data_IF_782722084783
#
_entry.id   IF_782722084783
#
_cell.length_a   1.000
_cell.length_b   1.000
_cell.length_c   1.000
_cell.angle_alpha   90.00
_cell.angle_beta   90.00
_cell.angle_gamma   90.00
#
_symmetry.space_group_name_H-M   'P 1'
#
loop_
_entity.id
_entity.type
_entity.pdbx_description
1 polymer ?
#
# COMPACT_ATOMS: atom_id res chain seq x y z
N UNK A 1 -9.30 19.83 6.15
CA UNK A 1 -8.85 19.34 7.63
C UNK A 1 -10.31 17.84 7.67
N UNK A 2 -9.59 16.87 7.56
CA UNK A 2 -10.15 15.48 7.33
C UNK A 2 -10.92 15.47 8.80
N UNK A 3 -10.50 15.97 10.11
CA UNK A 3 -10.80 15.48 11.15
C UNK A 3 -12.06 15.37 11.74
N UNK A 4 -13.57 15.81 10.56
CA UNK A 4 -14.21 15.35 10.57
C UNK A 4 -14.98 13.94 10.25
N UNK A 5 -14.45 12.94 9.23
CA UNK A 5 -14.87 11.94 8.73
C UNK A 5 -15.13 10.35 9.71
N UNK A 6 -16.32 10.09 9.41
CA UNK A 6 -17.01 9.37 10.45
C UNK A 6 -16.14 7.80 9.65
N UNK A 7 -14.82 7.30 9.70
CA UNK A 7 -14.46 6.66 9.10
C UNK A 7 -14.65 5.16 9.31
N UNK A 8 -15.97 4.96 10.72
CA UNK A 8 -16.44 3.68 10.98
C UNK A 8 -17.30 3.32 9.95
N UNK A 9 -17.95 4.01 8.97
CA UNK A 9 -18.65 3.38 7.90
C UNK A 9 -18.50 3.17 6.76
N UNK A 10 -16.88 3.23 6.24
CA UNK A 10 -16.45 2.60 5.23
C UNK A 10 -15.81 1.77 5.73
N UNK A 11 -16.09 0.25 5.85
CA UNK A 11 -15.46 -0.73 6.19
C UNK A 11 -15.19 -1.20 4.95
N UNK A 12 -13.82 -1.64 4.92
CA UNK A 12 -13.18 -2.38 3.83
C UNK A 12 -12.98 -4.06 4.48
N UNK A 13 -13.25 -5.23 3.69
CA UNK A 13 -12.87 -6.38 3.93
C UNK A 13 -11.13 -6.53 4.30
N UNK A 14 -10.47 -5.81 3.03
CA UNK A 14 -8.94 -5.91 3.00
C UNK A 14 -8.50 -4.26 2.12
N UNK A 15 -8.90 -3.74 3.75
CA UNK A 15 -8.51 -1.99 3.47
C UNK A 15 -7.03 -1.99 3.00
N UNK A 16 -6.50 -1.47 1.96
CA UNK A 16 -4.88 -1.16 1.15
C UNK A 16 -4.78 0.31 0.42
N UNK A 17 -3.84 -0.16 0.51
CA UNK A 17 -3.06 0.97 -0.92
C UNK A 17 -3.21 2.65 -0.66
N UNK A 18 -3.31 2.74 0.58
CA UNK A 18 -3.93 4.21 1.05
C UNK A 18 -2.99 5.30 0.36
N UNK A 19 -3.59 6.29 0.11
CA UNK A 19 -3.02 7.90 -0.75
C UNK A 19 -3.05 9.19 0.01
N UNK A 20 -2.60 9.52 -0.06
CA UNK A 20 -2.78 11.34 0.61
C UNK A 20 -2.89 12.03 -0.42
N UNK A 21 -3.87 12.52 -1.47
CA UNK A 21 -4.02 13.92 -2.04
C UNK A 21 -3.94 15.09 -1.66
N UNK A 22 -2.48 15.87 -1.44
CA UNK A 22 -1.85 17.05 -0.97
C UNK A 22 -2.37 18.48 -1.38
N UNK A 23 -2.62 17.83 -3.11
CA UNK A 23 -3.20 19.30 -3.20
C UNK A 23 -4.82 19.82 -3.13
N UNK A 24 -5.84 18.53 -2.73
CA UNK A 24 -7.21 18.67 -1.90
C UNK A 24 -7.60 18.44 -1.07
N UNK A 25 -6.16 17.96 -0.28
CA UNK A 25 -6.58 17.34 0.91
C UNK A 25 -7.57 16.63 1.14
N UNK A 26 -7.10 15.32 0.60
CA UNK A 26 -8.39 14.06 0.09
C UNK A 26 -7.16 12.88 0.35
N UNK A 27 -8.21 12.10 0.99
CA UNK A 27 -7.50 10.60 1.56
C UNK A 27 -8.12 9.53 0.74
N UNK A 28 -7.64 8.98 -0.13
CA UNK A 28 -7.79 7.49 -0.98
C UNK A 28 -7.46 6.47 -0.52
N UNK A 29 -7.97 4.79 -0.47
CA UNK A 29 -7.60 3.82 -0.45
C UNK A 29 -8.81 3.00 -0.97
N UNK A 30 -8.37 1.71 -0.86
CA UNK A 30 -9.13 0.59 -1.76
C UNK A 30 -9.84 -1.14 -0.55
N UNK A 31 -10.84 -1.34 -1.12
CA UNK A 31 -10.87 -2.40 -0.76
C UNK A 31 -10.59 -3.72 -1.42
N UNK A 32 -9.85 -4.11 -1.43
CA UNK A 32 -9.01 -5.50 -2.33
C UNK A 32 -10.41 -6.54 -2.45
N UNK A 33 -10.71 -6.90 -1.88
CA UNK A 33 -11.73 -8.33 -1.93
C UNK A 33 -12.87 -7.71 -2.34
N UNK A 34 -13.31 -6.31 -2.06
CA UNK A 34 -14.95 -5.74 -2.94
C UNK A 34 -14.24 -5.04 -4.35
N UNK A 35 -13.23 -5.10 -4.52
CA UNK A 35 -13.35 -4.14 -5.38
C UNK A 35 -13.75 -2.57 -5.61
N UNK A 36 -13.15 -2.09 -4.14
CA UNK A 36 -13.82 -0.28 -4.26
C UNK A 36 -13.05 0.39 -3.97
N UNK A 37 -12.81 1.31 -4.83
CA UNK A 37 -12.08 2.86 -4.57
C UNK A 37 -12.78 3.70 -3.68
N UNK A 38 -12.65 4.01 -2.30
CA UNK A 38 -12.91 4.89 -1.24
C UNK A 38 -11.91 6.24 -1.51
N UNK A 39 -12.76 7.38 -1.47
CA UNK A 39 -11.95 8.51 -1.00
C UNK A 39 -12.95 9.79 0.04
N UNK A 40 -11.94 9.80 0.80
CA UNK A 40 -12.63 10.95 1.73
C UNK A 40 -12.38 12.43 1.55
N UNK A 41 -13.28 13.33 1.60
CA UNK A 41 -12.78 14.87 1.18
C UNK A 41 -13.79 15.61 1.73
N UNK A 42 -13.42 16.66 2.75
CA UNK A 42 -14.07 17.62 3.06
C UNK A 42 -15.63 17.10 4.11
N UNK A 43 -14.92 16.28 5.04
CA UNK A 43 -15.59 15.15 5.84
C UNK A 43 -16.65 14.42 4.87
N UNK A 44 -16.68 13.89 3.78
CA UNK A 44 -17.14 13.30 3.47
C UNK A 44 -16.91 11.71 2.73
N UNK A 45 -17.50 10.62 3.19
CA UNK A 45 -16.88 9.93 2.24
C UNK A 45 -17.62 9.21 1.05
N UNK A 46 -17.03 8.73 -0.31
CA UNK A 46 -17.52 8.58 -1.42
C UNK A 46 -16.62 7.06 -2.05
N UNK A 47 -18.17 6.23 -2.70
CA UNK A 47 -17.42 4.75 -2.68
C UNK A 47 -17.83 4.80 -4.34
N UNK A 48 -16.65 3.89 -4.95
CA UNK A 48 -16.89 3.96 -6.29
C UNK A 48 -16.14 2.15 -6.73
N UNK A 49 -17.43 1.48 -6.97
CA UNK A 49 -17.57 0.23 -7.35
C UNK A 49 -16.28 0.15 -8.77
N UNK A 50 -15.66 -0.47 -8.78
CA UNK A 50 -14.93 -0.99 -9.50
C UNK A 50 -15.11 -2.53 -10.23
N UNK A 51 -15.26 -2.19 -11.94
CA UNK A 51 -15.07 -3.64 -12.33
C UNK A 51 -14.36 -4.26 -12.45
N UNK A 52 -13.55 -4.21 -11.93
CA UNK A 52 -11.76 -5.18 -11.99
C UNK A 52 -11.26 -5.26 -10.52
N UNK A 53 -10.44 -6.44 -10.25
CA UNK A 53 -9.56 -6.08 -8.77
C UNK A 53 -8.75 -5.10 -8.79
N UNK A 54 -8.64 -4.11 -8.03
CA UNK A 54 -7.67 -3.09 -7.15
C UNK A 54 -6.75 -3.31 -6.12
N UNK A 55 -5.84 -2.77 -6.15
CA UNK A 55 -5.31 -3.54 -4.82
C UNK A 55 -4.63 -2.01 -4.00
N UNK A 56 -4.23 -1.13 -4.87
CA UNK A 56 -3.73 -0.01 -4.06
C UNK A 56 -3.50 0.95 -5.41
N UNK A 57 -3.71 2.56 -4.58
CA UNK A 57 -4.03 3.80 -5.27
C UNK A 57 -2.19 4.44 -5.39
N UNK A 58 -1.92 4.68 -6.49
CA UNK A 58 -0.50 5.24 -6.93
C UNK A 58 0.10 6.38 -6.90
N UNK A 59 -1.53 7.25 -7.48
CA UNK A 59 -0.90 8.69 -7.49
C UNK A 59 -2.74 9.05 -7.52
N UNK A 60 -2.84 10.52 -7.31
CA UNK A 60 -4.04 11.00 -7.51
C UNK A 60 -3.96 12.80 -8.68
N UNK A 61 -4.33 12.89 -9.35
CA UNK A 61 -3.89 13.97 -10.04
C UNK A 61 -5.08 14.59 -10.93
N UNK A 62 -5.73 15.30 -10.91
CA UNK A 62 -6.85 15.93 -11.72
C UNK A 62 -8.04 15.15 -11.83
N UNK A 63 -8.42 14.36 -10.80
CA UNK A 63 -9.75 13.83 -10.58
C UNK A 63 -9.31 12.36 -11.28
N UNK A 64 -8.02 12.28 -11.64
CA UNK A 64 -7.78 10.76 -12.15
C UNK A 64 -6.91 10.04 -11.04
N UNK A 65 -6.87 8.67 -10.48
CA UNK A 65 -6.78 8.10 -9.69
C UNK A 65 -6.28 7.13 -10.38
N UNK A 66 -5.03 7.00 -10.04
CA UNK A 66 -3.72 5.87 -11.21
C UNK A 66 -4.06 4.56 -9.76
N UNK A 67 -4.95 3.45 -10.62
CA UNK A 67 -4.80 2.52 -9.67
C UNK A 67 -3.91 0.76 -10.46
N UNK A 68 -3.14 0.26 -9.20
CA UNK A 68 -3.10 -0.99 -9.90
C UNK A 68 -3.78 -2.26 -9.65
N UNK A 69 -4.22 -3.21 -10.80
CA UNK A 69 -5.12 -4.17 -10.25
C UNK A 69 -4.48 -5.47 -11.09
N UNK A 70 -5.52 -6.44 -11.60
CA UNK A 70 -4.99 -7.60 -11.99
C UNK A 70 -4.07 -7.24 -13.16
N UNK A 71 -5.00 -7.30 -14.58
CA UNK A 71 -4.23 -6.33 -15.66
C UNK A 71 -3.57 -6.02 -15.90
N UNK A 72 -3.30 -5.09 -14.74
CA UNK A 72 -2.02 -3.87 -14.85
C UNK A 72 -1.96 -2.60 -14.15
N UNK A 73 -2.06 -1.66 -14.34
CA UNK A 73 -2.30 0.08 -14.27
C UNK A 73 -3.36 0.84 -15.13
N UNK A 74 -4.17 1.29 -14.33
CA UNK A 74 -5.48 1.75 -14.67
C UNK A 74 -5.55 3.21 -14.01
N UNK A 75 -6.36 4.42 -15.19
CA UNK A 75 -6.64 5.49 -15.03
C UNK A 75 -8.21 5.40 -14.55
N UNK A 76 -8.88 5.66 -13.33
CA UNK A 76 -9.94 5.77 -13.24
C UNK A 76 -10.26 7.53 -12.83
N UNK A 77 -11.44 7.12 -13.79
CA UNK A 77 -11.57 9.08 -13.87
C UNK A 77 -13.20 9.35 -13.08
N UNK A 78 -12.68 9.96 -11.76
CA UNK A 78 -13.80 10.25 -10.76
C UNK A 78 -15.51 11.20 -11.43
N UNK A 79 -15.31 11.78 -12.60
CA UNK A 79 -15.95 12.51 -12.95
C UNK A 79 -17.05 11.75 -13.96
N UNK A 80 -16.46 10.89 -14.32
CA UNK A 80 -17.03 10.05 -15.51
C UNK A 80 -17.41 8.46 -15.18
N UNK A 81 -16.64 8.09 -14.06
CA UNK A 81 -16.87 7.00 -13.74
C UNK A 81 -16.27 5.99 -14.46
N UNK A 82 -15.36 6.48 -15.61
CA UNK A 82 -14.34 5.43 -16.41
C UNK A 82 -13.15 5.47 -16.48
N UNK A 83 -12.71 4.43 -16.75
CA UNK A 83 -11.60 3.26 -17.07
C UNK A 83 -10.70 3.39 -18.06
N UNK A 84 -8.99 3.84 -17.86
CA UNK A 84 -8.18 3.47 -19.32
C UNK A 84 -7.49 3.15 -19.14
N UNK A 85 -6.66 2.13 -19.80
CA UNK A 85 -5.36 1.23 -19.10
C UNK A 85 -4.31 2.50 -19.84
N UNK A 86 -3.32 2.16 -18.16
CA UNK A 86 -1.98 2.64 -18.67
C UNK A 86 -1.11 1.72 -19.22
N UNK A 87 -0.93 0.42 -18.47
CA UNK A 87 -0.21 -0.93 -18.76
C UNK A 87 -0.52 -2.59 -19.09
N UNK A 88 -0.24 -3.28 -19.13
CA UNK A 88 -0.49 -5.02 -18.74
C UNK A 88 0.14 -5.16 -18.05
N UNK A 89 -0.35 -6.06 -17.10
CA UNK A 89 0.66 -6.86 -16.45
C UNK A 89 1.06 -8.01 -17.32
N UNK A 90 2.61 -8.06 -17.27
CA UNK A 90 3.10 -9.83 -18.23
C UNK A 90 1.85 -10.67 -17.84
N UNK A 91 1.49 -11.37 -19.02
CA UNK A 91 0.52 -12.21 -19.22
C UNK A 91 0.66 -13.87 -18.33
N UNK A 92 1.84 -14.18 -17.98
CA UNK A 92 2.13 -14.85 -16.72
C UNK A 92 1.48 -14.77 -15.49
N UNK A 93 1.14 -13.47 -15.24
CA UNK A 93 0.57 -12.65 -13.89
C UNK A 93 -0.52 -12.28 -13.86
N UNK A 94 -1.18 -12.47 -14.93
CA UNK A 94 -2.65 -11.54 -15.47
C UNK A 94 -3.69 -12.44 -15.55
N UNK A 95 -3.25 -14.18 -14.82
CA UNK A 95 -4.22 -14.80 -14.92
C UNK A 95 -5.53 -14.75 -13.71
N UNK A 96 -6.16 -15.64 -13.24
CA UNK A 96 -7.17 -15.59 -11.92
C UNK A 96 -6.40 -16.17 -10.88
N UNK A 97 -5.39 -16.56 -10.66
CA UNK A 97 -4.48 -16.79 -9.78
C UNK A 97 -3.90 -16.10 -9.11
N UNK A 98 -3.52 -14.78 -9.43
CA UNK A 98 -2.59 -13.49 -9.33
C UNK A 98 -3.53 -12.36 -9.26
N UNK A 99 -3.02 -11.58 -8.34
CA UNK A 99 -3.90 -10.17 -7.90
C UNK A 99 -2.68 -9.06 -8.01
N UNK A 100 -2.43 -8.10 -8.29
CA UNK A 100 -1.71 -6.92 -7.65
C UNK A 100 -1.90 -6.89 -6.16
N UNK A 101 -0.57 -6.61 -5.81
CA UNK A 101 -0.57 -6.04 -4.20
C UNK A 101 -0.50 -4.50 -4.14
N UNK A 102 0.74 -3.91 -3.21
CA UNK A 102 1.38 -2.73 -3.38
C UNK A 102 2.22 -2.10 -4.71
N UNK A 103 2.01 -0.78 -4.65
CA UNK A 103 3.16 -0.78 -5.81
C UNK A 103 3.38 1.17 -5.46
N UNK A 104 4.13 1.72 -6.21
CA UNK A 104 4.51 2.86 -5.84
C UNK A 104 4.68 3.59 -7.69
N UNK A 105 4.28 5.07 -7.65
CA UNK A 105 4.60 5.95 -8.93
C UNK A 105 6.03 6.65 -8.30
N UNK A 106 7.01 6.21 -9.28
CA UNK A 106 8.37 7.31 -9.32
C UNK A 106 9.00 8.10 -10.13
N UNK A 107 7.79 8.77 -11.27
CA UNK A 107 7.53 9.64 -11.83
C UNK A 107 7.15 9.61 -13.35
N UNK A 108 7.21 10.71 -13.78
CA UNK A 108 6.00 11.03 -15.20
C UNK A 108 6.33 9.28 -15.53
N UNK A 109 4.83 8.55 -15.90
CA UNK A 109 4.72 7.48 -16.00
C UNK A 109 5.50 6.48 -15.79
N UNK A 110 6.22 6.05 -15.06
CA UNK A 110 6.89 5.15 -14.40
C UNK A 110 6.53 4.56 -12.96
N UNK A 111 6.64 3.55 -12.95
CA UNK A 111 5.65 2.59 -11.65
C UNK A 111 6.64 1.16 -11.21
N UNK A 112 6.99 1.36 -10.21
CA UNK A 112 6.74 -0.12 -9.52
C UNK A 112 5.76 -0.77 -9.21
N UNK A 113 5.27 -2.31 -9.25
CA UNK A 113 4.26 -2.54 -8.63
C UNK A 113 4.38 -4.06 -8.16
N UNK A 114 3.56 -4.71 -7.16
CA UNK A 114 4.12 -6.25 -6.76
C UNK A 114 2.87 -6.84 -6.94
N UNK A 115 3.09 -8.25 -7.68
CA UNK A 115 2.12 -9.38 -8.06
C UNK A 115 2.33 -10.14 -7.10
N UNK A 116 0.94 -11.12 -6.76
CA UNK A 116 1.36 -12.41 -5.85
C UNK A 116 -0.07 -13.18 -6.34
N UNK A 117 0.39 -14.44 -5.87
CA UNK A 117 -0.79 -15.34 -5.91
C UNK A 117 -1.70 -15.11 -5.07
N UNK A 118 -3.55 -15.24 -4.96
CA UNK A 118 -3.95 -15.17 -4.47
C UNK A 118 -4.10 -15.82 -3.08
N UNK A 119 -3.55 -17.40 -3.30
CA UNK A 119 -3.23 -18.24 -2.28
C UNK A 119 -1.74 -18.40 -2.39
N UNK A 120 -0.88 -17.16 -1.52
CA UNK A 120 0.35 -16.99 -1.44
C UNK A 120 1.08 -17.70 -1.56
N UNK A 121 2.26 -18.51 -2.74
CA UNK A 121 3.46 -19.43 -2.54
C UNK A 121 4.48 -18.98 -2.54
N UNK A 122 5.94 -19.17 -2.20
CA UNK A 122 7.00 -18.92 -1.47
C UNK A 122 7.85 -18.80 -2.97
N UNK A 123 8.08 -17.62 -3.07
CA UNK A 123 8.43 -17.43 -4.34
C UNK A 123 7.84 -17.52 -5.71
N UNK A 124 6.79 -17.42 -5.49
CA UNK A 124 5.84 -16.90 -6.61
C UNK A 124 4.80 -15.95 -6.85
N UNK A 125 5.52 -15.08 -6.59
CA UNK A 125 4.98 -13.20 -6.70
C UNK A 125 6.47 -12.92 -7.58
N UNK A 126 5.85 -11.30 -8.11
CA UNK A 126 6.82 -11.11 -8.64
C UNK A 126 6.76 -9.04 -8.46
N UNK A 127 7.78 -8.76 -8.94
CA UNK A 127 8.07 -7.58 -9.18
C UNK A 127 7.55 -6.11 -10.42
N UNK A 128 7.21 -6.00 -10.94
CA UNK A 128 7.00 -5.87 -12.36
C UNK A 128 7.43 -3.70 -12.31
N UNK A 129 8.04 -3.41 -13.18
CA UNK A 129 8.02 -1.82 -13.93
C UNK A 129 7.30 -1.74 -14.68
N UNK A 130 6.57 -1.01 -14.89
CA UNK A 130 6.06 -0.20 -16.01
C UNK A 130 6.51 1.17 -16.03
N UNK A 131 6.83 1.52 -17.45
CA UNK A 131 7.47 2.30 -18.33
C UNK A 131 6.71 2.84 -19.53
N UNK A 132 6.33 4.49 -19.74
CA UNK A 132 6.04 4.49 -20.92
C UNK A 132 4.85 3.54 -21.44
N UNK A 133 4.07 2.93 -20.53
CA UNK A 133 2.74 2.01 -20.93
C UNK A 133 3.55 0.57 -21.14
N UNK A 134 5.20 0.26 -21.20
CA UNK A 134 5.29 -0.70 -21.17
C UNK A 134 5.70 -1.68 -20.05
N UNK A 135 5.10 -3.08 -19.28
CA UNK A 135 5.44 -3.34 -17.96
C UNK A 135 6.47 -4.50 -18.54
N UNK A 136 7.34 -5.04 -17.89
CA UNK A 136 8.75 -6.19 -17.42
C UNK A 136 8.55 -6.32 -15.54
N UNK A 137 8.49 -7.83 -15.80
CA UNK A 137 9.09 -8.30 -14.79
C UNK A 137 10.72 -8.44 -14.47
N UNK A 138 10.75 -7.62 -12.82
CA UNK A 138 12.80 -7.20 -13.04
C UNK A 138 13.22 -8.22 -11.23
N UNK A 139 12.19 -8.68 -10.88
CA UNK A 139 12.11 -9.90 -9.81
C UNK A 139 11.10 -10.80 -9.82
N UNK A 140 11.44 -12.15 -9.46
CA UNK A 140 10.74 -13.34 -8.98
C UNK A 140 11.02 -14.21 -8.06
N UNK A 141 11.89 -13.50 -7.15
CA UNK A 141 12.44 -13.97 -5.67
C UNK A 141 11.58 -13.08 -4.58
N UNK A 142 10.59 -13.15 -4.87
CA UNK A 142 9.76 -12.54 -3.64
C UNK A 142 8.21 -13.50 -3.59
N UNK A 143 7.65 -13.29 -2.33
CA UNK A 143 6.10 -14.26 -2.82
C UNK A 143 4.65 -12.82 -1.97
N UNK A 144 4.96 -12.65 -1.27
CA UNK A 144 3.98 -11.09 -0.79
C UNK A 144 4.28 -9.71 -0.79
N UNK A 145 4.85 -8.93 -1.96
CA UNK A 145 5.40 -7.59 -2.09
C UNK A 145 4.08 -6.59 -1.75
N UNK A 146 4.93 -6.04 -0.73
CA UNK A 146 4.42 -4.91 0.11
C UNK A 146 5.23 -3.46 0.33
N UNK A 147 4.88 -2.79 1.19
CA UNK A 147 5.37 -1.17 1.48
C UNK A 147 6.00 -0.40 0.24
N UNK A 148 6.83 -0.91 -0.68
CA UNK A 148 7.00 0.43 -1.81
C UNK A 148 7.40 1.41 -1.60
N UNK A 149 8.10 2.03 -0.67
CA UNK A 149 8.67 2.96 -0.29
C UNK A 149 10.00 3.73 -0.64
N UNK A 150 9.89 4.73 -1.65
CA UNK A 150 10.43 5.51 -2.44
C UNK A 150 11.66 5.88 -1.15
N UNK A 151 13.31 5.93 -1.02
CA UNK A 151 13.77 6.00 -0.43
C UNK A 151 14.27 7.83 -1.13
N UNK A 152 14.02 8.97 -0.10
CA UNK A 152 14.76 10.11 -0.90
C UNK A 152 15.69 10.27 -1.38
N UNK A 153 16.34 10.89 -2.63
CA UNK A 153 17.30 11.17 -2.62
C UNK A 153 18.46 10.07 -3.51
N UNK A 154 17.85 8.78 -3.78
CA UNK A 154 18.42 7.74 -3.51
C UNK A 154 17.76 7.06 -5.02
N UNK A 155 17.82 5.55 -5.93
CA UNK A 155 17.84 4.96 -6.35
C UNK A 155 17.21 3.70 -5.84
N UNK A 156 16.92 3.87 -4.73
CA UNK A 156 16.13 2.44 -3.87
C UNK A 156 15.32 2.72 -3.28
N UNK A 157 14.59 1.42 -2.93
CA UNK A 157 12.92 1.25 -2.67
C UNK A 157 13.14 0.00 -1.14
N UNK A 158 12.59 0.36 -0.01
CA UNK A 158 12.20 -0.43 0.96
C UNK A 158 10.97 -1.53 0.33
N UNK A 159 11.37 -2.26 0.48
CA UNK A 159 10.23 -3.39 -0.36
C UNK A 159 10.43 -4.80 0.81
N UNK A 160 8.83 -5.01 1.12
CA UNK A 160 8.54 -6.21 2.12
C UNK A 160 8.43 -7.71 1.28
N UNK A 161 8.73 -8.82 1.71
CA UNK A 161 8.36 -9.84 1.48
C UNK A 161 7.79 -10.30 2.73
N UNK A 162 6.06 -10.07 2.64
CA UNK A 162 5.40 -10.07 3.89
C UNK A 162 5.05 -11.87 4.26
N UNK A 163 5.41 -12.29 3.25
CA UNK A 163 5.61 -13.82 3.41
C UNK A 163 6.88 -14.35 4.18
N UNK A 164 8.05 -13.76 4.04
CA UNK A 164 9.18 -14.17 5.21
C UNK A 164 9.42 -13.07 5.92
N UNK A 165 8.23 -12.27 6.23
CA UNK A 165 8.33 -11.16 7.29
C UNK A 165 10.11 -10.46 7.39
N UNK A 166 9.79 -10.19 6.13
CA UNK A 166 11.39 -9.56 5.69
C UNK A 166 11.45 -8.27 5.29
N UNK A 167 11.51 -7.02 5.57
CA UNK A 167 11.78 -5.44 4.43
C UNK A 167 13.26 -5.68 3.86
N UNK A 168 13.13 -5.25 2.63
CA UNK A 168 14.55 -5.46 2.00
C UNK A 168 14.80 -4.23 1.24
N UNK A 169 15.81 -3.43 1.10
CA UNK A 169 16.33 -2.09 0.60
C UNK A 169 16.61 -2.79 -0.71
N UNK A 170 15.95 -2.32 -2.19
CA UNK A 170 16.35 -2.73 -2.85
C UNK A 170 17.00 -1.66 -3.68
N UNK A 171 18.24 -1.43 -4.40
CA UNK A 171 18.88 -0.47 -4.95
C UNK A 171 18.66 -0.84 -6.62
N UNK A 172 18.23 0.25 -7.47
CA UNK A 172 18.01 0.17 -8.94
C UNK A 172 18.93 0.94 -9.93
N UNK A 173 19.30 0.25 -10.51
CA UNK A 173 19.75 0.84 -11.80
C UNK A 173 19.15 2.60 -12.60
N UNK A 174 19.37 3.52 -12.94
CA UNK A 174 19.11 4.87 -12.92
C UNK A 174 17.95 4.58 -14.00
N UNK A 175 17.60 3.66 -14.87
CA UNK A 175 16.50 3.65 -15.56
C UNK A 175 14.89 2.78 -15.00
N UNK A 176 15.63 2.14 -13.44
CA UNK A 176 14.90 1.57 -12.83
C UNK A 176 14.27 0.12 -13.51
N UNK A 177 14.84 -0.68 -14.13
CA UNK A 177 14.47 -1.52 -14.83
C UNK A 177 15.13 -2.83 -14.63
N UNK A 178 16.00 -2.80 -13.71
CA UNK A 178 16.72 -3.71 -12.78
C UNK A 178 17.64 -3.48 -11.50
N UNK A 179 17.26 -4.46 -10.74
CA UNK A 179 17.42 -4.36 -9.22
C UNK A 179 19.41 -4.65 -9.28
N UNK A 180 19.93 -3.76 -9.20
CA UNK A 180 21.09 -3.82 -8.61
C UNK A 180 22.01 -4.39 -7.57
N UNK A 181 21.01 -4.23 -6.17
CA UNK A 181 21.56 -4.24 -5.01
C UNK A 181 20.21 -4.85 -4.03
N UNK A 182 19.52 -6.19 -3.66
CA UNK A 182 19.34 -6.41 -2.89
C UNK A 182 19.61 -6.74 -0.81
N UNK A 183 19.70 -5.99 0.01
CA UNK A 183 20.11 -6.04 1.30
C UNK A 183 18.85 -6.67 2.33
N UNK A 184 19.22 -7.31 3.17
CA UNK A 184 18.09 -7.13 4.30
C UNK A 184 18.24 -5.91 5.26
N UNK A 185 16.81 -4.87 5.72
CA UNK A 185 16.78 -3.70 6.24
C UNK A 185 16.75 -3.93 7.40
N UNK A 186 15.08 -4.81 7.62
CA UNK A 186 14.45 -4.77 8.95
C UNK A 186 14.17 -6.61 8.62
N UNK A 187 14.30 -6.83 10.12
CA UNK A 187 13.63 -8.27 10.42
C UNK A 187 12.47 -9.08 11.07
N UNK A 188 11.53 -9.13 10.81
CA UNK A 188 10.22 -9.74 11.97
C UNK A 188 9.97 -11.17 11.03
N UNK A 189 10.67 -11.92 10.39
CA UNK A 189 10.68 -13.52 10.47
C UNK A 189 10.58 -13.77 11.78
N UNK A 190 10.95 -13.67 12.86
CA UNK A 190 11.23 -14.43 14.25
C UNK A 190 10.15 -14.16 15.14
N UNK A 191 8.90 -13.66 14.42
CA UNK A 191 7.76 -13.09 14.75
C UNK A 191 6.93 -13.66 14.76
N UNK A 192 5.18 -13.72 15.49
CA UNK A 192 4.38 -13.92 14.53
C UNK A 192 3.83 -12.54 14.11
N UNK A 193 4.20 -11.34 13.36
CA UNK A 193 3.26 -10.47 12.98
C UNK A 193 4.23 -10.47 12.00
N UNK A 194 3.44 -9.68 10.70
CA UNK A 194 4.15 -10.07 9.98
C UNK A 194 4.26 -8.05 9.01
N UNK A 195 5.19 -7.33 8.29
CA UNK A 195 5.44 -6.17 7.70
C UNK A 195 4.84 -6.40 6.56
N UNK A 196 4.06 -5.14 6.62
CA UNK A 196 2.71 -4.99 5.57
C UNK A 196 3.31 -3.69 4.61
N UNK A 197 2.45 -2.83 4.28
CA UNK A 197 2.39 -0.95 4.09
C UNK A 197 2.95 -0.13 4.65
N UNK A 198 3.10 0.87 4.10
CA UNK A 198 4.13 2.11 4.77
C UNK A 198 4.11 2.97 3.83
N UNK A 199 4.97 4.13 4.51
CA UNK A 199 4.66 4.97 4.29
C UNK A 199 6.65 5.95 4.86
N UNK A 200 7.20 7.28 4.20
CA UNK A 200 8.19 7.95 4.68
C UNK A 200 8.03 8.99 4.69
N UNK A 201 8.30 9.97 6.10
CA UNK A 201 8.10 11.83 6.02
C UNK A 201 9.30 11.83 5.21
N UNK A 202 9.00 13.41 5.37
CA UNK A 202 10.29 14.38 4.50
C UNK A 202 11.39 13.97 5.04
N UNK A 203 11.44 13.98 6.60
CA UNK A 203 12.52 14.24 7.53
C UNK A 203 13.23 12.85 7.45
N UNK A 204 12.61 11.62 6.77
CA UNK A 204 13.41 9.95 6.49
C UNK A 204 13.11 9.10 7.88
N UNK A 205 11.87 9.72 8.65
CA UNK A 205 11.20 8.45 9.61
C UNK A 205 10.39 7.67 8.33
N UNK A 206 10.30 6.16 8.83
CA UNK A 206 10.04 5.11 7.78
C UNK A 206 8.94 4.50 8.54
N UNK A 207 7.05 4.46 8.27
CA UNK A 207 6.70 3.65 8.68
C UNK A 207 5.74 2.59 8.51
N UNK A 208 5.59 1.75 9.14
CA UNK A 208 5.43 0.36 8.56
C UNK A 208 4.13 0.03 9.24
N UNK A 209 3.26 -0.66 8.98
CA UNK A 209 1.83 -1.07 9.51
C UNK A 209 2.53 -3.02 9.83
N UNK A 210 1.82 -3.62 10.59
CA UNK A 210 1.96 -5.03 11.27
C UNK A 210 1.42 -5.68 10.86
N UNK A 211 0.53 -5.99 10.36
CA UNK A 211 -0.29 -7.44 10.21
C UNK A 211 -0.06 -8.17 11.27
N UNK A 212 -1.23 -8.28 11.70
CA UNK A 212 -1.67 -9.51 13.38
C UNK A 212 -0.53 -8.41 14.30
N UNK A 213 -0.19 -7.38 14.08
CA UNK A 213 0.67 -6.86 15.15
C UNK A 213 -0.05 -5.71 16.14
N UNK A 214 -1.35 -5.27 15.98
CA UNK A 214 -1.86 -3.98 16.67
C UNK A 214 -1.06 -2.70 16.62
N UNK A 215 0.07 -2.75 15.54
CA UNK A 215 1.25 -1.44 15.67
C UNK A 215 1.34 -0.45 14.40
N UNK A 216 1.40 0.33 13.92
CA UNK A 216 2.56 0.94 13.53
C UNK A 216 4.06 1.13 14.03
N UNK A 217 5.06 0.59 13.32
CA UNK A 217 6.27 0.46 13.51
C UNK A 217 6.63 2.13 13.27
N UNK A 218 7.65 2.27 13.69
CA UNK A 218 8.34 3.64 13.36
C UNK A 218 9.94 3.26 13.35
N UNK A 219 10.61 3.26 12.25
CA UNK A 219 12.10 3.48 12.00
C UNK A 219 12.79 4.28 11.44
N UNK A 220 14.35 4.91 11.81
CA UNK A 220 15.03 5.35 10.64
C UNK A 220 15.30 4.77 9.65
N UNK A 221 15.84 5.90 8.58
CA UNK A 221 16.58 4.88 7.07
C UNK A 221 17.72 3.84 7.26
N UNK A 222 18.30 3.55 8.82
CA UNK A 222 19.12 2.35 8.77
C UNK A 222 18.51 1.05 9.25
N UNK A 223 16.74 1.73 9.22
CA UNK A 223 15.96 0.45 9.98
C UNK A 223 16.26 -0.02 11.08
N UNK A 224 16.85 1.00 12.08
CA UNK A 224 16.48 1.04 13.35
C UNK A 224 15.21 1.53 14.01
N UNK A 225 14.54 0.92 15.16
CA UNK A 225 13.48 1.06 15.84
C UNK A 225 13.28 2.33 16.78
N UNK A 226 12.69 2.94 16.16
CA UNK A 226 12.68 4.55 17.09
C UNK A 226 11.72 3.75 18.09
N UNK A 227 9.87 4.01 17.55
CA UNK A 227 8.65 3.75 18.45
C UNK A 227 8.25 2.86 17.91
N UNK A 228 6.82 2.41 18.72
CA UNK A 228 5.57 1.77 18.21
C UNK A 228 4.58 2.42 18.40
N UNK A 229 3.59 2.28 17.54
CA UNK A 229 2.58 3.21 18.03
C UNK A 229 1.46 2.32 18.12
N UNK A 230 0.81 1.93 18.95
CA UNK A 230 -0.11 1.29 19.33
C UNK A 230 -1.67 1.56 18.73
N UNK A 231 -2.24 0.51 18.61
CA UNK A 231 -3.64 0.52 17.28
C UNK A 231 -4.67 0.22 17.71
N UNK A 232 -5.97 0.20 17.98
CA UNK A 232 -7.08 -0.86 18.42
C UNK A 232 -7.30 -1.55 17.07
N UNK A 233 -7.03 -2.06 16.63
CA UNK A 233 -6.77 -3.15 15.41
C UNK A 233 -5.83 -4.14 14.88
N UNK A 234 -6.23 -5.39 15.30
CA UNK A 234 -5.45 -6.14 14.71
C UNK A 234 -4.12 -6.10 13.43
N UNK A 235 -4.92 -5.95 12.50
CA UNK A 235 -4.37 -5.72 10.92
C UNK A 235 -4.62 -4.59 10.62
N UNK A 236 -3.65 -3.45 10.86
CA UNK A 236 -3.13 -2.58 10.22
C UNK A 236 -2.54 -3.15 8.77
N UNK A 237 -3.09 -2.55 8.20
CA UNK A 237 -2.48 -3.02 6.49
C UNK A 237 -1.19 -2.50 5.61
N UNK A 238 -1.56 -0.51 5.56
CA UNK A 238 -0.91 0.54 5.14
C UNK A 238 -0.80 1.72 5.40
N UNK A 239 -0.22 2.38 5.96
CA UNK A 239 -0.46 3.85 6.43
C UNK A 239 -0.20 5.13 5.00
N UNK A 240 0.34 6.00 5.52
CA UNK A 240 0.38 7.28 4.50
C UNK A 240 0.23 8.66 6.10
N UNK A 241 0.95 9.57 5.51
CA UNK A 241 0.94 11.02 6.21
C UNK A 241 0.30 11.83 5.31
N UNK A 242 -0.15 13.10 6.75
CA UNK A 242 -1.11 14.07 5.94
C UNK A 242 0.16 14.90 5.23
N UNK A 243 -0.51 16.24 4.61
CA UNK A 243 0.29 17.14 4.03
C UNK A 243 1.25 17.90 5.34
N UNK A 244 0.90 18.05 6.63
CA UNK A 244 1.73 18.46 7.61
C UNK A 244 2.45 17.45 8.50
N UNK A 245 2.13 15.88 7.91
CA UNK A 245 3.17 15.13 8.69
C UNK A 245 3.43 15.13 10.24
N UNK A 246 1.84 15.29 10.87
CA UNK A 246 1.72 15.29 11.77
C UNK A 246 0.81 13.95 11.90
N UNK A 247 -0.10 13.32 11.12
CA UNK A 247 -1.30 12.79 10.91
C UNK A 247 -0.99 11.39 10.20
N UNK A 248 -0.81 10.41 11.17
CA UNK A 248 -0.85 9.02 10.21
C UNK A 248 -2.72 8.65 9.69
N UNK A 249 -2.58 7.95 8.70
CA UNK A 249 -3.57 7.23 8.14
C UNK A 249 -3.31 5.87 8.04
N UNK A 250 -4.08 5.25 8.67
CA UNK A 250 -3.87 3.58 8.74
C UNK A 250 -5.23 2.88 8.43
N UNK A 251 -4.81 2.27 6.97
CA UNK A 251 -5.90 1.14 6.61
C UNK A 251 -6.10 -0.07 7.56
N UNK A 252 -7.18 -0.80 7.52
CA UNK A 252 -6.95 -1.92 8.84
C UNK A 252 -7.76 -3.40 7.62
N UNK A 253 -7.61 -4.17 7.99
CA UNK A 253 -8.59 -5.44 7.20
C UNK A 253 -9.21 -5.94 8.27
N UNK A 254 -10.43 -6.63 8.20
CA UNK A 254 -10.92 -7.28 9.00
C UNK A 254 -11.28 -8.68 8.18
N UNK A 255 -10.83 -9.06 6.99
CA UNK A 255 -10.34 -10.59 6.45
C UNK A 255 -10.05 -11.55 7.64
N UNK A 256 -10.30 -12.72 7.65
CA UNK A 256 -10.08 -13.27 8.56
C UNK A 256 -9.96 -13.17 9.87
N UNK A 257 -10.65 -12.37 10.77
CA UNK A 257 -11.41 -12.37 11.37
C UNK A 257 -12.08 -12.98 12.01
N UNK A 258 -12.65 -14.08 13.16
CA UNK A 258 -13.66 -14.19 13.69
C UNK A 258 -14.83 -13.45 13.95
N UNK A 259 -15.75 -14.00 13.93
CA UNK A 259 -17.02 -13.41 14.57
C UNK A 259 -16.99 -11.99 16.24
N UNK A 260 -16.08 -13.60 16.66
CA UNK A 260 -15.75 -13.07 18.04
C UNK A 260 -14.75 -11.43 17.85
N UNK A 261 -13.94 -11.80 17.01
CA UNK A 261 -12.88 -10.71 17.12
C UNK A 261 -13.42 -9.71 16.52
N UNK A 262 -13.92 -9.87 15.31
CA UNK A 262 -14.82 -8.37 14.80
C UNK A 262 -15.64 -7.38 15.73
N UNK A 263 -16.33 -8.55 16.98
CA UNK A 263 -16.99 -8.04 18.07
C UNK A 263 -15.83 -7.00 18.96
N UNK A 264 -14.62 -7.91 19.21
CA UNK A 264 -14.34 -7.55 20.24
C UNK A 264 -13.46 -5.86 19.53
N UNK A 265 -12.68 -5.80 18.12
CA UNK A 265 -12.04 -4.59 17.48
C UNK A 265 -12.78 -4.21 16.49
N UNK A 266 -13.83 -3.86 17.11
CA UNK A 266 -14.85 -2.88 15.80
C UNK A 266 -14.71 -1.78 15.12
N UNK A 267 -13.26 -1.52 14.98
CA UNK A 267 -12.93 -0.79 14.08
C UNK A 267 -11.74 -1.22 13.09
N UNK A 268 -12.09 -2.68 12.86
CA UNK A 268 -10.88 -3.28 11.94
C UNK A 268 -11.78 -2.94 10.91
N UNK A 269 -11.00 -2.75 9.74
CA UNK A 269 -11.59 -2.57 8.15
C UNK A 269 -11.86 -0.90 8.29
N UNK A 270 -11.55 -0.17 8.99
CA UNK A 270 -11.80 0.97 9.05
C UNK A 270 -10.63 1.69 8.96
N UNK A 271 -10.58 3.04 8.59
CA UNK A 271 -9.51 3.97 8.68
C UNK A 271 -9.20 4.61 10.22
N UNK A 272 -7.74 4.14 10.78
CA UNK A 272 -7.44 4.66 11.70
C UNK A 272 -6.26 5.66 11.89
N UNK A 273 -6.65 6.62 12.57
CA UNK A 273 -5.59 8.15 12.61
C UNK A 273 -4.36 8.02 13.71
N UNK A 274 -3.77 8.59 13.53
CA UNK A 274 -2.79 8.37 14.79
C UNK A 274 -2.18 9.99 14.68
N UNK A 275 -2.14 10.35 15.79
CA UNK A 275 -1.29 11.51 16.00
C UNK A 275 0.17 11.30 15.97
N UNK A 276 1.55 11.84 15.25
CA UNK A 276 2.05 11.98 15.26
C UNK A 276 3.24 12.93 16.18
N UNK A 277 2.55 14.32 15.76
CA UNK A 277 3.06 15.49 16.07
C UNK A 277 3.94 15.66 17.45
N UNK A 278 3.39 14.86 18.39
CA UNK A 278 4.17 14.71 20.32
C UNK A 278 5.17 13.74 20.54
N UNK A 279 6.24 13.80 19.28
CA UNK A 279 7.78 12.77 20.08
C UNK A 279 8.78 13.38 19.67
#
# INVERSE_FOLDING_TARGET
MLKTCDFKKSKADLGEGVYWDSEHDSLFWVDINQSILFSCSNGHIFEYQISENISAVLSVEGGIVCLSNRSGLINYHLASNSISQISRTPLMYSTKEYRANDGVKLGDRLYIYGVMRNEPVKNDGALIVSKDGVSKVICTDISIPNTFIKIPNSQSLLITDSFDGMVYKLTFNEAWSSIVSKIKWFDLSHTNTTPDGGCISSDGRVFIAIWDGFKILELDLNGKLIQEFKLPVPRPTNCTLDTSENQLFVTSAYEGLTEHDRQKYPLSGSIVTVDISVC
#
